data_IF_269257411688
#
_entry.id   IF_269257411688
#
_cell.length_a   1.000
_cell.length_b   1.000
_cell.length_c   1.000
_cell.angle_alpha   90.00
_cell.angle_beta   90.00
_cell.angle_gamma   90.00
#
_symmetry.space_group_name_H-M   'P 1'
#
loop_
_entity.id
_entity.type
_entity.pdbx_description
1 polymer ?
#
# COMPACT_ATOMS: atom_id res chain seq x y z
N UNK A 1 13.34 2.35 79.16
CA UNK A 1 13.03 1.27 78.27
C UNK A 1 12.98 1.14 76.51
N UNK A 2 14.71 1.12 76.05
CA UNK A 2 14.58 0.75 74.30
C UNK A 2 14.51 1.95 73.27
N UNK A 3 16.17 2.67 73.16
CA UNK A 3 16.19 2.93 71.82
C UNK A 3 15.44 4.09 71.11
N UNK A 4 16.38 5.47 70.56
CA UNK A 4 17.81 4.99 69.37
C UNK A 4 17.39 4.25 67.70
N UNK A 5 16.96 5.54 67.07
CA UNK A 5 17.64 5.74 65.77
C UNK A 5 16.78 6.52 64.87
N UNK A 6 17.16 7.89 64.40
CA UNK A 6 18.33 8.09 63.08
C UNK A 6 17.93 7.72 61.73
N UNK A 7 17.99 9.56 60.95
CA UNK A 7 18.00 9.24 59.22
C UNK A 7 17.07 9.38 58.41
N UNK A 8 17.41 10.05 57.57
CA UNK A 8 17.42 10.91 56.42
C UNK A 8 15.84 10.51 55.85
N UNK A 9 15.23 11.30 54.85
CA UNK A 9 15.71 12.21 53.96
C UNK A 9 15.30 11.63 52.50
N UNK A 10 14.25 12.33 51.97
CA UNK A 10 14.12 12.12 50.19
C UNK A 10 13.29 13.50 50.03
N UNK A 11 13.64 14.34 49.26
CA UNK A 11 12.82 15.16 47.87
C UNK A 11 12.60 14.20 47.08
N UNK A 12 11.53 13.88 46.62
CA UNK A 12 11.05 13.33 45.15
C UNK A 12 10.28 14.51 44.84
N UNK A 13 10.72 15.13 43.86
CA UNK A 13 10.38 15.94 43.04
C UNK A 13 8.85 14.64 41.88
N UNK A 14 8.30 15.98 42.10
CA UNK A 14 7.03 15.71 40.69
C UNK A 14 7.73 15.53 39.39
N UNK A 15 8.21 14.83 39.02
CA UNK A 15 8.60 14.71 37.53
C UNK A 15 6.85 14.23 36.75
N UNK A 16 7.15 15.81 36.13
CA UNK A 16 6.38 16.00 34.84
C UNK A 16 6.59 14.94 33.82
N UNK A 17 5.59 14.57 33.85
CA UNK A 17 5.63 13.38 32.64
C UNK A 17 5.28 14.26 31.70
N UNK A 18 6.81 14.30 30.93
CA UNK A 18 7.11 14.77 29.58
C UNK A 18 6.57 14.08 28.69
N UNK A 19 5.87 14.54 27.62
CA UNK A 19 5.64 13.77 25.76
C UNK A 19 7.11 13.34 25.82
N UNK A 20 6.90 11.72 25.41
CA UNK A 20 7.74 11.02 25.28
C UNK A 20 8.53 11.78 23.92
N UNK A 21 9.95 12.07 24.42
CA UNK A 21 10.73 13.02 23.39
C UNK A 21 10.91 12.15 22.20
N UNK A 22 10.64 12.64 20.66
CA UNK A 22 11.35 11.64 19.28
C UNK A 22 12.53 11.80 19.72
N UNK A 23 13.10 10.52 20.53
CA UNK A 23 14.85 9.94 20.72
C UNK A 23 15.35 10.69 19.00
N UNK A 24 15.64 11.72 18.78
CA UNK A 24 16.74 11.93 17.54
C UNK A 24 17.56 11.08 17.64
N UNK A 25 17.42 10.18 16.99
CA UNK A 25 18.27 8.86 16.85
C UNK A 25 19.58 9.37 16.12
N UNK A 26 20.72 9.09 16.91
CA UNK A 26 22.55 9.71 16.53
C UNK A 26 22.12 8.75 15.27
N UNK A 27 22.69 9.48 14.22
CA UNK A 27 23.23 8.48 12.97
C UNK A 27 22.85 8.46 11.68
N UNK A 28 23.59 8.28 10.62
CA UNK A 28 22.95 8.78 9.30
C UNK A 28 22.46 6.95 8.52
N UNK A 29 21.19 7.03 7.73
CA UNK A 29 20.23 6.28 7.54
C UNK A 29 21.69 5.43 6.87
N UNK A 30 21.31 3.82 6.21
CA UNK A 30 22.18 3.05 5.60
C UNK A 30 21.66 3.00 3.64
N UNK A 31 22.96 3.04 3.15
CA UNK A 31 22.39 3.23 1.69
C UNK A 31 20.89 2.17 1.31
N UNK A 32 21.26 1.28 1.77
CA UNK A 32 19.93 0.13 1.61
C UNK A 32 18.61 0.85 2.16
N UNK A 33 18.83 1.52 3.37
CA UNK A 33 17.31 2.08 3.67
C UNK A 33 16.93 3.09 3.18
N UNK A 34 18.44 3.74 2.64
CA UNK A 34 17.56 5.10 1.53
C UNK A 34 17.33 4.64 0.18
N UNK A 35 17.71 3.50 0.03
CA UNK A 35 17.13 2.97 -1.55
C UNK A 35 15.91 2.44 -1.53
N UNK A 36 15.63 2.18 -0.43
CA UNK A 36 14.09 1.38 -0.10
C UNK A 36 13.47 2.44 0.11
N UNK A 37 13.56 3.47 1.02
CA UNK A 37 12.90 4.63 1.00
C UNK A 37 12.57 5.59 -0.32
N UNK A 38 13.80 5.44 -0.98
CA UNK A 38 13.35 5.85 -2.35
C UNK A 38 12.32 5.26 -3.42
N UNK A 39 12.30 4.00 -3.57
CA UNK A 39 11.35 3.16 -4.46
C UNK A 39 10.27 3.49 -3.24
N UNK A 40 9.76 3.57 -2.20
CA UNK A 40 8.33 3.88 -1.19
C UNK A 40 7.90 5.42 -1.66
N UNK A 41 8.69 6.10 -2.03
CA UNK A 41 8.28 8.00 -2.37
C UNK A 41 8.19 7.91 -3.64
N UNK A 42 8.65 6.91 -4.49
CA UNK A 42 8.61 7.01 -6.16
C UNK A 42 6.89 6.31 -6.15
N UNK A 43 6.79 5.03 -5.37
CA UNK A 43 5.30 4.85 -5.24
C UNK A 43 4.27 5.88 -5.34
N UNK A 44 4.94 6.72 -3.99
CA UNK A 44 3.36 7.59 -3.61
C UNK A 44 3.73 8.92 -4.63
N UNK A 45 4.87 9.25 -5.33
CA UNK A 45 4.81 10.43 -5.92
C UNK A 45 4.32 9.86 -7.56
N UNK A 46 4.15 8.31 -7.68
CA UNK A 46 3.13 7.93 -9.14
C UNK A 46 1.77 7.87 -8.83
N UNK A 47 1.58 8.07 -7.38
CA UNK A 47 -0.25 8.01 -6.83
C UNK A 47 -0.46 7.11 -6.26
N UNK A 48 0.42 5.89 -5.84
CA UNK A 48 0.15 4.78 -5.76
C UNK A 48 0.06 4.48 -3.81
N UNK A 49 -0.93 5.22 -3.35
CA UNK A 49 -0.32 5.76 -1.94
C UNK A 49 -1.02 4.97 -0.92
N UNK A 50 -1.89 4.13 -0.94
CA UNK A 50 -1.96 3.05 -0.49
C UNK A 50 -1.06 2.13 -0.36
N UNK A 51 -0.43 1.44 -0.98
CA UNK A 51 0.31 0.67 -1.62
C UNK A 51 1.80 1.46 -1.00
N UNK A 52 2.34 2.36 -1.33
CA UNK A 52 3.44 3.09 -0.37
C UNK A 52 3.14 3.12 0.99
N UNK A 53 2.63 3.56 1.45
CA UNK A 53 2.12 3.51 2.85
C UNK A 53 1.92 2.34 3.63
N UNK A 54 1.41 1.13 2.96
CA UNK A 54 1.69 -0.40 3.36
C UNK A 54 2.65 -0.14 3.51
N UNK A 55 3.71 -0.57 2.58
CA UNK A 55 4.97 -0.86 2.74
C UNK A 55 5.85 -0.05 3.88
N UNK A 56 5.73 1.40 3.78
CA UNK A 56 6.13 1.85 5.02
C UNK A 56 5.80 1.52 6.61
N UNK A 57 4.65 1.41 6.40
CA UNK A 57 4.19 0.77 8.08
C UNK A 57 4.65 -0.81 8.25
N UNK A 58 4.94 -1.58 6.87
CA UNK A 58 5.62 -2.43 7.43
C UNK A 58 7.13 -2.62 7.17
N UNK A 59 7.35 -1.90 6.56
CA UNK A 59 9.27 -1.64 7.42
C UNK A 59 9.50 -0.93 8.05
N UNK A 60 7.94 0.12 8.68
CA UNK A 60 8.92 0.56 10.11
C UNK A 60 8.41 -0.44 11.16
N UNK A 61 7.18 -1.55 11.07
CA UNK A 61 7.42 -2.05 11.94
C UNK A 61 8.71 -3.55 11.83
N UNK A 62 9.16 -3.49 11.10
CA UNK A 62 10.42 -4.52 10.68
C UNK A 62 11.63 -4.23 11.38
N UNK A 63 11.28 -2.38 11.38
CA UNK A 63 13.05 -1.84 11.69
C UNK A 63 12.98 -1.55 13.53
N UNK A 64 12.18 -1.93 13.81
CA UNK A 64 12.17 -1.64 15.37
C UNK A 64 13.17 -1.31 16.58
N UNK A 65 13.90 -2.26 16.32
CA UNK A 65 15.12 -2.43 16.87
C UNK A 65 16.39 -1.87 16.39
N UNK A 66 15.85 -0.95 15.09
CA UNK A 66 16.69 -0.02 14.42
C UNK A 66 16.10 1.33 14.30
N UNK A 67 16.27 2.60 15.44
CA UNK A 67 15.70 3.44 15.62
C UNK A 67 16.05 4.61 14.06
N UNK A 68 17.07 4.53 13.44
CA UNK A 68 17.21 5.69 12.59
C UNK A 68 16.59 5.24 10.91
N UNK A 69 16.48 3.59 10.80
CA UNK A 69 15.74 2.80 9.73
C UNK A 69 14.01 3.06 10.30
N UNK A 70 13.89 2.94 11.51
CA UNK A 70 12.44 3.39 11.89
C UNK A 70 12.06 4.32 11.27
N UNK A 71 12.72 5.53 12.38
CA UNK A 71 12.43 6.68 11.84
C UNK A 71 12.17 7.62 10.03
N UNK A 72 13.08 6.56 9.42
CA UNK A 72 12.99 7.35 7.91
C UNK A 72 11.65 6.41 7.34
N UNK A 73 10.53 5.39 8.20
CA UNK A 73 9.79 4.57 7.34
C UNK A 73 8.68 5.39 8.16
N UNK A 74 8.66 5.76 9.72
CA UNK A 74 7.68 6.22 10.27
C UNK A 74 7.38 7.59 9.39
N UNK A 75 8.52 8.59 9.10
CA UNK A 75 8.43 9.78 7.82
C UNK A 75 7.51 10.00 6.91
N UNK A 76 8.00 8.73 5.85
CA UNK A 76 7.02 7.60 4.60
C UNK A 76 6.00 7.38 5.34
N UNK A 77 5.29 6.58 6.16
CA UNK A 77 4.44 6.29 6.54
C UNK A 77 3.37 7.54 6.67
N UNK A 78 3.94 8.34 7.32
CA UNK A 78 3.10 9.75 7.62
C UNK A 78 2.90 10.58 6.57
N UNK A 79 3.95 10.48 5.48
CA UNK A 79 3.67 11.28 4.11
C UNK A 79 2.46 10.82 3.11
N UNK A 80 2.65 9.13 3.18
CA UNK A 80 1.46 8.09 2.91
C UNK A 80 0.21 8.92 2.93
N UNK A 81 -0.25 8.90 4.36
CA UNK A 81 -1.21 9.25 5.29
C UNK A 81 -1.88 10.78 4.20
N UNK A 82 -0.94 11.87 4.71
CA UNK A 82 -0.90 12.99 4.48
C UNK A 82 -1.18 13.10 2.93
N UNK A 83 -0.78 12.11 1.87
CA UNK A 83 -0.67 11.64 0.25
C UNK A 83 -2.11 11.44 -0.19
N UNK A 84 -2.86 10.73 1.12
CA UNK A 84 -3.85 10.01 1.09
C UNK A 84 -5.38 11.08 -0.44
N UNK A 85 -5.61 12.22 -0.37
CA UNK A 85 -6.35 12.88 -1.26
C UNK A 85 -5.55 12.75 -2.60
N UNK A 86 -4.23 12.79 -2.34
CA UNK A 86 -3.92 12.66 -4.08
C UNK A 86 -3.68 11.05 -4.58
N UNK A 87 -4.32 10.15 -4.17
CA UNK A 87 -4.14 8.82 -4.73
C UNK A 87 -4.70 8.60 -6.11
N UNK A 88 -4.45 7.85 -6.76
CA UNK A 88 -4.87 7.29 -7.76
C UNK A 88 -5.38 5.95 -7.99
N UNK A 89 -4.99 5.04 -6.89
CA UNK A 89 -5.91 4.26 -6.51
C UNK A 89 -7.18 4.51 -6.60
N UNK A 90 -8.02 3.49 -6.40
CA UNK A 90 -9.21 2.85 -6.33
C UNK A 90 -10.14 2.27 -5.59
N UNK A 91 -11.02 2.21 -4.79
CA UNK A 91 -11.70 1.41 -4.06
C UNK A 91 -12.73 0.42 -4.84
N UNK A 92 -12.41 -0.96 -4.53
CA UNK A 92 -12.83 -1.63 -5.20
C UNK A 92 -13.24 -2.93 -4.35
N UNK A 93 -14.41 -2.86 -4.10
CA UNK A 93 -14.63 -3.74 -2.53
C UNK A 93 -13.72 -3.10 -1.56
N UNK A 94 -13.26 -4.04 -0.49
CA UNK A 94 -12.68 -4.40 0.33
C UNK A 94 -10.95 -3.69 0.08
N UNK A 95 -10.92 -3.49 -1.24
CA UNK A 95 -9.11 -2.95 -1.68
C UNK A 95 -9.40 -1.59 -2.43
N UNK A 96 -8.19 -1.48 -2.19
CA UNK A 96 -7.96 -0.38 -3.46
C UNK A 96 -6.86 -1.18 -4.34
N UNK A 97 -6.90 -0.59 -5.81
CA UNK A 97 -6.77 -0.89 -6.83
C UNK A 97 -5.71 0.13 -7.82
N UNK A 98 -5.15 -0.35 -8.37
CA UNK A 98 -4.12 0.87 -9.16
C UNK A 98 -5.06 0.96 -10.48
N UNK A 99 -4.90 2.00 -11.47
CA UNK A 99 -5.40 2.52 -12.28
C UNK A 99 -5.10 1.32 -13.35
N UNK A 100 -5.95 0.88 -14.21
CA UNK A 100 -5.77 0.01 -15.13
C UNK A 100 -5.27 0.50 -16.56
N UNK A 101 -4.01 0.15 -16.65
CA UNK A 101 -3.56 0.51 -18.14
C UNK A 101 -2.97 -0.43 -19.11
N UNK A 102 -4.17 -0.15 -20.11
CA UNK A 102 -4.49 -1.01 -21.53
C UNK A 102 -4.50 -0.71 -22.77
N UNK A 103 -3.49 -1.24 -23.21
CA UNK A 103 -2.99 -0.63 -24.39
C UNK A 103 -3.71 -1.51 -25.55
N UNK A 104 -4.41 -0.95 -26.19
CA UNK A 104 -5.40 -2.45 -27.27
C UNK A 104 -4.82 -1.96 -29.02
N UNK A 105 -4.49 -2.81 -29.70
CA UNK A 105 -4.27 -2.62 -30.68
C UNK A 105 -4.92 -2.03 -31.97
N UNK A 106 -4.54 -1.83 -33.21
CA UNK A 106 -5.67 -1.18 -34.15
C UNK A 106 -6.48 -2.39 -34.44
N UNK A 107 -6.50 -3.28 -34.58
CA UNK A 107 -7.10 -4.44 -35.31
C UNK A 107 -8.55 -4.43 -35.09
N UNK A 108 -8.18 -4.30 -32.64
CA UNK A 108 -9.41 -4.66 -31.94
C UNK A 108 -10.15 -3.61 -31.64
N UNK A 109 -9.74 -2.46 -32.30
CA UNK A 109 -10.39 -1.21 -32.47
C UNK A 109 -11.52 -0.94 -33.29
N UNK A 110 -10.73 -1.54 -34.80
CA UNK A 110 -11.94 -1.96 -36.14
C UNK A 110 -12.97 -2.41 -35.99
N UNK A 111 -13.30 -3.97 -35.40
CA UNK A 111 -13.91 -4.75 -35.36
C UNK A 111 -15.08 -4.40 -34.09
N UNK A 112 -15.07 -3.56 -33.48
CA UNK A 112 -15.87 -3.46 -32.80
C UNK A 112 -15.65 -3.56 -31.30
N UNK A 113 -16.69 -2.97 -30.29
CA UNK A 113 -15.98 -3.32 -28.79
C UNK A 113 -17.07 -4.60 -28.06
N UNK A 114 -17.39 -5.43 -29.13
CA UNK A 114 -18.57 -5.86 -28.63
C UNK A 114 -18.24 -6.98 -27.73
N UNK A 115 -19.02 -6.79 -26.24
CA UNK A 115 -18.90 -8.05 -25.13
C UNK A 115 -18.37 -7.77 -24.02
N UNK A 116 -18.32 -8.76 -23.20
CA UNK A 116 -17.54 -9.03 -21.65
C UNK A 116 -16.70 -9.81 -21.92
N UNK A 117 -15.87 -8.99 -20.70
CA UNK A 117 -14.48 -9.51 -20.18
C UNK A 117 -15.04 -10.22 -18.89
N UNK A 118 -14.57 -11.40 -18.56
CA UNK A 118 -14.82 -11.86 -16.67
C UNK A 118 -13.57 -12.16 -16.35
N UNK A 119 -13.11 -11.73 -15.45
CA UNK A 119 -11.85 -11.78 -14.80
C UNK A 119 -11.83 -12.64 -13.60
N UNK A 120 -11.15 -13.78 -13.40
CA UNK A 120 -11.02 -14.78 -11.85
C UNK A 120 -9.61 -14.31 -11.08
N UNK A 121 -9.15 -13.95 -9.90
CA UNK A 121 -8.21 -13.92 -9.61
C UNK A 121 -7.84 -13.94 -8.38
N UNK A 122 -6.68 -14.62 -7.58
CA UNK A 122 -6.62 -14.75 -5.97
C UNK A 122 -5.51 -13.33 -5.35
N UNK A 123 -5.54 -13.07 -4.24
CA UNK A 123 -5.46 -12.01 -3.76
C UNK A 123 -4.78 -12.33 -2.37
N UNK A 124 -3.58 -13.39 -2.14
CA UNK A 124 -2.92 -13.91 -0.87
C UNK A 124 -2.18 -12.66 -0.28
N UNK A 125 -1.51 -11.59 -0.68
CA UNK A 125 -1.32 -10.74 -0.31
C UNK A 125 -1.29 -9.50 -0.54
N UNK A 126 -0.69 -7.97 0.00
CA UNK A 126 -0.84 -6.73 -0.89
C UNK A 126 0.17 -6.86 -2.19
N UNK A 127 0.05 -5.85 -3.13
CA UNK A 127 0.42 -6.38 -4.26
C UNK A 127 0.00 -6.45 -5.64
N UNK A 128 0.04 -7.57 -6.08
CA UNK A 128 -0.26 -7.92 -8.01
C UNK A 128 -1.08 -9.45 -7.28
N UNK A 129 -1.82 -9.75 -7.89
CA UNK A 129 -2.99 -10.61 -7.94
C UNK A 129 -2.10 -11.92 -8.37
N UNK A 130 -2.96 -12.91 -8.35
CA UNK A 130 -2.33 -14.52 -8.20
C UNK A 130 -3.62 -15.03 -8.93
N UNK A 131 -3.44 -16.67 -9.67
CA UNK A 131 -4.26 -17.43 -9.98
C UNK A 131 -4.70 -16.61 -11.52
N UNK A 132 -4.34 -15.74 -12.03
CA UNK A 132 -5.41 -14.84 -13.21
C UNK A 132 -5.70 -15.42 -13.96
N UNK A 133 -7.00 -15.46 -13.90
CA UNK A 133 -7.54 -16.18 -15.55
C UNK A 133 -8.68 -15.63 -16.12
N UNK A 134 -8.79 -15.14 -17.68
CA UNK A 134 -9.56 -14.46 -17.94
C UNK A 134 -10.24 -15.04 -19.16
N UNK A 135 -11.65 -14.82 -19.65
CA UNK A 135 -12.63 -15.41 -20.10
C UNK A 135 -13.01 -14.13 -20.70
N UNK A 136 -13.20 -13.74 -22.27
CA UNK A 136 -14.01 -12.56 -22.99
C UNK A 136 -14.72 -13.51 -24.20
N UNK A 137 -15.90 -12.53 -24.57
CA UNK A 137 -16.45 -12.93 -25.60
C UNK A 137 -15.28 -12.78 -27.18
N UNK A 138 -14.78 -11.80 -26.84
CA UNK A 138 -13.96 -11.73 -27.82
C UNK A 138 -12.31 -12.55 -27.66
N UNK A 139 -12.34 -13.21 -28.10
CA UNK A 139 -10.76 -13.88 -27.58
C UNK A 139 -9.21 -13.23 -27.83
N UNK A 140 -9.51 -12.38 -28.31
CA UNK A 140 -8.22 -11.71 -29.17
C UNK A 140 -8.05 -10.78 -27.60
N UNK A 141 -9.03 -10.21 -26.79
CA UNK A 141 -8.94 -9.52 -25.92
C UNK A 141 -8.59 -10.27 -24.26
N UNK A 142 -8.49 -11.40 -24.65
CA UNK A 142 -7.77 -12.49 -23.18
C UNK A 142 -6.60 -12.40 -23.00
N UNK A 143 -5.63 -11.84 -24.00
CA UNK A 143 -4.09 -11.71 -23.62
C UNK A 143 -3.98 -10.78 -23.10
N UNK A 144 -4.28 -9.65 -23.65
CA UNK A 144 -4.37 -8.17 -23.72
C UNK A 144 -4.76 -7.85 -21.89
N UNK A 145 -5.99 -8.32 -21.47
CA UNK A 145 -6.82 -8.03 -20.27
C UNK A 145 -5.82 -9.11 -19.58
N UNK A 146 -5.66 -10.25 -19.23
CA UNK A 146 -4.57 -11.25 -18.37
C UNK A 146 -3.62 -10.58 -17.94
N UNK A 147 -2.78 -9.72 -19.47
CA UNK A 147 -1.11 -8.91 -18.97
C UNK A 147 -1.22 -8.00 -18.21
N UNK A 148 -2.54 -6.64 -18.49
CA UNK A 148 -2.72 -6.09 -17.61
C UNK A 148 -3.25 -6.39 -16.41
N UNK A 149 -4.00 -7.04 -15.92
CA UNK A 149 -4.39 -7.62 -14.76
C UNK A 149 -3.48 -7.90 -13.89
N UNK A 150 -2.63 -8.86 -14.42
CA UNK A 150 -1.57 -9.28 -13.83
C UNK A 150 -0.36 -8.28 -12.84
N UNK A 151 -0.37 -6.87 -13.57
CA UNK A 151 0.43 -6.21 -13.37
C UNK A 151 -0.36 -4.79 -12.46
N UNK A 152 -1.72 -5.28 -12.15
CA UNK A 152 -2.66 -4.62 -10.64
C UNK A 152 -2.19 -4.60 -9.68
N UNK A 153 -1.53 -3.37 -8.90
CA UNK A 153 -1.47 -3.03 -7.58
C UNK A 153 -2.27 -3.14 -6.83
N UNK A 154 -3.01 -4.11 -5.63
CA UNK A 154 -4.05 -4.07 -4.66
C UNK A 154 -3.31 -4.15 -3.43
N UNK A 155 -4.25 -2.90 -2.47
CA UNK A 155 -3.54 -3.06 -1.39
C UNK A 155 -4.94 -1.99 -0.49
N UNK A 156 -4.68 -2.02 1.03
CA UNK A 156 -5.51 -1.95 1.85
C UNK A 156 -6.50 -0.93 1.26
N UNK A 157 -7.59 -0.25 1.46
CA UNK A 157 -8.44 0.55 1.17
C UNK A 157 -7.41 2.28 1.80
N UNK A 158 -7.29 2.15 3.26
CA UNK A 158 -6.49 3.29 3.66
C UNK A 158 -5.18 2.85 4.32
N UNK A 159 -4.44 3.81 4.54
CA UNK A 159 -3.00 3.86 4.93
C UNK A 159 -3.38 3.45 6.74
N UNK A 160 -2.16 2.76 6.97
CA UNK A 160 -2.70 2.11 8.61
C UNK A 160 -3.93 1.11 8.96
N UNK A 161 -4.90 0.27 7.65
CA UNK A 161 -5.15 -0.66 7.59
C UNK A 161 -4.47 -1.93 6.98
N UNK A 162 -4.92 -3.34 8.00
CA UNK A 162 -4.56 -4.63 7.04
C UNK A 162 -4.73 -5.08 6.22
N UNK A 163 -3.85 -5.65 5.18
CA UNK A 163 -4.34 -6.39 4.17
C UNK A 163 -5.76 -7.61 4.80
N UNK A 164 -6.75 -7.94 3.87
CA UNK A 164 -7.43 -9.05 4.01
C UNK A 164 -7.09 -9.75 2.71
N UNK A 165 -6.78 -11.20 2.69
CA UNK A 165 -7.10 -11.88 1.74
C UNK A 165 -8.24 -12.23 0.97
N UNK A 166 -8.00 -12.25 -0.21
CA UNK A 166 -9.41 -13.19 -1.23
C UNK A 166 -8.90 -14.11 -2.30
N UNK A 167 -9.62 -14.63 -2.10
CA UNK A 167 -9.86 -16.03 -3.53
C UNK A 167 -11.17 -16.08 -4.05
N UNK A 168 -10.96 -16.57 -5.64
CA UNK A 168 -11.48 -16.72 -6.76
C UNK A 168 -12.33 -15.09 -6.95
N UNK A 169 -11.58 -14.25 -6.85
CA UNK A 169 -12.17 -13.31 -6.75
C UNK A 169 -13.13 -12.58 -8.25
N UNK A 170 -14.05 -12.12 -8.58
CA UNK A 170 -14.66 -11.90 -9.85
C UNK A 170 -14.65 -10.57 -10.15
N UNK A 171 -14.89 -10.44 -11.29
CA UNK A 171 -15.13 -9.18 -12.32
C UNK A 171 -15.27 -8.93 -13.49
N UNK A 172 -16.53 -8.63 -13.57
CA UNK A 172 -16.47 -8.64 -15.53
C UNK A 172 -16.81 -6.87 -15.82
N UNK A 173 -16.14 -7.13 -17.20
CA UNK A 173 -15.72 -5.75 -17.29
C UNK A 173 -16.88 -5.84 -18.96
N UNK A 174 -17.58 -5.10 -19.02
CA UNK A 174 -18.60 -4.84 -20.04
C UNK A 174 -17.82 -3.83 -20.93
N UNK A 175 -17.60 -4.21 -22.15
CA UNK A 175 -16.48 -3.86 -23.05
C UNK A 175 -17.48 -2.94 -24.21
N UNK A 176 -19.23 -2.61 -24.07
CA UNK A 176 -19.77 -1.95 -24.88
C UNK A 176 -19.76 -0.46 -23.49
N UNK A 177 -20.08 -0.61 -22.81
CA UNK A 177 -19.59 0.44 -21.58
C UNK A 177 -18.41 1.03 -21.82
N UNK A 178 -18.02 1.53 -22.55
CA UNK A 178 -16.74 2.25 -22.65
C UNK A 178 -15.67 2.10 -22.13
N UNK A 179 -14.57 1.71 -22.71
CA UNK A 179 -13.15 1.43 -21.37
C UNK A 179 -12.94 1.99 -20.86
N UNK A 180 -13.27 3.53 -21.21
CA UNK A 180 -13.46 5.04 -20.37
C UNK A 180 -13.84 4.84 -18.74
N UNK A 181 -14.84 4.28 -18.51
CA UNK A 181 -15.57 3.71 -17.41
C UNK A 181 -14.47 3.05 -16.43
N UNK A 182 -13.52 2.39 -16.92
CA UNK A 182 -12.35 1.28 -16.04
C UNK A 182 -11.20 2.21 -16.56
N UNK A 183 -11.02 3.27 -17.31
CA UNK A 183 -10.03 4.53 -17.33
C UNK A 183 -10.98 5.59 -15.67
N UNK A 184 -11.20 4.44 -14.56
CA UNK A 184 -11.05 5.44 -13.15
C UNK A 184 -10.19 6.69 -12.83
#
# INVERSE_FOLDING_TARGET
MKRIACLFGCLTSLAMSAPAIAQACAGTPSAETLESAAKITQLLDNGLVQFGGYLAMVSYAQSRDDCVKAGVFEDLYVSAVEAMPNTQMRVWKDWSVSPLDIKLDAATRMDGFGGSCRITFDLPQVGTPENVRVSCDNPMLKSTYRSAWKKLIFAPVSVGQGFSKGEDLEIEIDLNRRIDEWVF
#
